data_IF_052660286429
#
_entry.id   IF_052660286429
#
_cell.length_a   1.000
_cell.length_b   1.000
_cell.length_c   1.000
_cell.angle_alpha   90.00
_cell.angle_beta   90.00
_cell.angle_gamma   90.00
#
_symmetry.space_group_name_H-M   'P 1'
#
loop_
_entity.id
_entity.type
_entity.pdbx_description
1 polymer ?
#
# COMPACT_ATOMS: atom_id res chain seq x y z
N UNK A 1 6.52 21.73 -8.87
CA UNK A 1 6.41 20.60 -7.78
C UNK A 1 4.60 20.85 -7.38
N UNK A 2 4.04 19.55 -8.02
CA UNK A 2 2.23 19.40 -8.21
C UNK A 2 2.27 17.86 -8.54
N UNK A 3 2.90 16.50 -8.23
CA UNK A 3 2.14 15.62 -9.31
C UNK A 3 0.71 14.93 -8.37
N UNK A 4 0.49 15.44 -7.21
CA UNK A 4 -0.35 14.76 -6.27
C UNK A 4 -1.84 15.26 -6.15
N UNK A 5 -2.45 15.86 -7.10
CA UNK A 5 -3.86 16.30 -6.87
C UNK A 5 -4.88 15.28 -8.13
N UNK A 6 -4.41 14.68 -8.55
CA UNK A 6 -5.33 14.05 -9.62
C UNK A 6 -5.56 12.77 -9.17
N UNK A 7 -5.25 12.17 -7.96
CA UNK A 7 -6.17 10.93 -7.67
C UNK A 7 -6.45 11.07 -6.24
N UNK A 8 -6.60 12.15 -5.56
CA UNK A 8 -7.87 12.55 -4.84
C UNK A 8 -9.38 12.52 -5.69
N UNK A 9 -9.15 12.71 -6.87
CA UNK A 9 -10.22 12.71 -7.74
C UNK A 9 -10.63 11.72 -7.96
N UNK A 10 -9.95 10.57 -8.04
CA UNK A 10 -10.26 8.95 -8.22
C UNK A 10 -10.88 8.31 -6.61
N UNK A 11 -10.38 8.72 -5.38
CA UNK A 11 -10.72 8.40 -4.11
C UNK A 11 -12.12 9.12 -3.80
N UNK A 12 -12.16 10.57 -4.55
CA UNK A 12 -12.78 11.77 -3.97
C UNK A 12 -14.07 11.81 -4.79
N UNK A 13 -14.43 10.91 -5.89
CA UNK A 13 -15.44 10.70 -6.71
C UNK A 13 -15.78 9.40 -7.04
N UNK A 14 -16.30 7.92 -6.05
CA UNK A 14 -17.21 7.57 -5.88
C UNK A 14 -18.02 7.31 -5.02
N UNK A 15 -19.22 8.11 -5.14
CA UNK A 15 -20.32 8.07 -4.72
C UNK A 15 -21.25 6.64 -4.61
N UNK A 16 -20.64 5.78 -5.31
CA UNK A 16 -21.89 4.58 -5.46
C UNK A 16 -21.34 3.09 -5.55
N UNK A 17 -20.16 3.01 -5.14
CA UNK A 17 -19.86 1.30 -4.31
C UNK A 17 -19.24 1.34 -3.40
N UNK A 18 -19.16 1.34 -2.70
CA UNK A 18 -18.59 1.33 -0.91
C UNK A 18 -18.31 -0.19 -0.24
N UNK A 19 -18.76 -0.88 -1.41
CA UNK A 19 -18.50 -2.54 -1.02
C UNK A 19 -17.04 -2.98 -1.34
N UNK A 20 -17.04 -2.11 -3.13
CA UNK A 20 -16.06 -2.52 -4.10
C UNK A 20 -14.25 -2.39 -3.62
N UNK A 21 -14.43 -0.80 -2.95
CA UNK A 21 -12.84 -0.57 -2.43
C UNK A 21 -12.39 -0.92 -0.79
N UNK A 22 -13.32 -1.05 -0.46
CA UNK A 22 -13.45 -2.62 1.02
C UNK A 22 -12.40 -3.66 0.96
N UNK A 23 -13.24 -4.61 -0.04
CA UNK A 23 -12.41 -5.59 -0.95
C UNK A 23 -11.01 -5.01 -1.53
N UNK A 24 -10.83 -4.28 -2.58
CA UNK A 24 -9.72 -4.16 -2.79
C UNK A 24 -8.76 -3.91 -1.83
N UNK A 25 -8.77 -2.75 -1.09
CA UNK A 25 -7.82 -2.99 -0.14
C UNK A 25 -7.08 -3.79 0.87
N UNK A 26 -8.30 -4.78 1.20
CA UNK A 26 -8.30 -6.17 1.90
C UNK A 26 -7.41 -7.20 1.31
N UNK A 27 -7.41 -7.19 -0.45
CA UNK A 27 -6.49 -8.04 -1.29
C UNK A 27 -5.27 -7.40 -0.81
N UNK A 28 -5.49 -6.06 -1.30
CA UNK A 28 -4.06 -5.36 -1.57
C UNK A 28 -2.99 -5.42 -0.10
N UNK A 29 -4.16 -5.40 0.91
CA UNK A 29 -3.03 -5.85 2.38
C UNK A 29 -2.22 -7.15 2.02
N UNK A 30 -3.07 -8.58 1.76
CA UNK A 30 -2.80 -9.48 1.77
C UNK A 30 -2.07 -9.98 0.77
N UNK A 31 -1.78 -9.47 -0.56
CA UNK A 31 -0.58 -9.20 -1.57
C UNK A 31 0.61 -8.71 -0.80
N UNK A 32 0.80 -7.84 -0.65
CA UNK A 32 1.67 -7.03 0.60
C UNK A 32 2.37 -7.71 1.87
N UNK A 33 1.54 -8.05 2.49
CA UNK A 33 2.04 -8.72 3.47
C UNK A 33 2.64 -10.16 2.86
N UNK A 34 1.84 -11.08 1.91
CA UNK A 34 2.51 -12.60 1.33
C UNK A 34 3.59 -12.08 0.86
N UNK A 35 4.23 -10.66 -0.16
CA UNK A 35 4.92 -10.52 -0.63
C UNK A 35 5.95 -10.02 0.58
N UNK A 36 6.05 -9.50 1.28
CA UNK A 36 6.81 -9.46 3.04
C UNK A 36 7.31 -10.71 3.47
N UNK A 37 6.24 -11.30 3.64
CA UNK A 37 6.65 -12.50 4.13
C UNK A 37 7.63 -13.80 3.18
N UNK A 38 7.18 -13.68 2.11
CA UNK A 38 8.12 -14.37 1.13
C UNK A 38 10.13 -13.69 0.86
N UNK A 39 9.66 -12.49 0.69
CA UNK A 39 10.64 -11.76 -0.12
C UNK A 39 11.35 -11.20 1.14
N UNK A 40 11.15 -11.05 2.43
CA UNK A 40 11.69 -10.60 3.71
C UNK A 40 11.85 -9.11 3.57
N UNK A 41 12.75 -8.14 4.05
CA UNK A 41 12.75 -7.10 4.22
C UNK A 41 12.61 -6.15 2.65
N UNK A 42 11.81 -5.42 2.21
CA UNK A 42 11.82 -4.93 1.11
C UNK A 42 11.55 -3.07 1.95
N UNK A 43 11.56 -2.09 0.62
CA UNK A 43 11.43 -1.06 0.97
C UNK A 43 9.98 -0.73 0.11
N UNK A 44 9.44 0.62 0.93
CA UNK A 44 8.39 0.38 -0.04
C UNK A 44 8.23 0.72 -1.31
N UNK A 45 9.03 1.46 -2.19
CA UNK A 45 9.42 1.13 -3.67
C UNK A 45 9.55 0.06 -4.44
N UNK A 46 10.43 -0.79 -3.45
CA UNK A 46 10.35 -2.15 -3.89
C UNK A 46 9.00 -2.69 -4.34
N UNK A 47 8.15 -3.19 -3.06
CA UNK A 47 7.05 -3.50 -3.28
C UNK A 47 6.25 -2.70 -3.98
N UNK A 48 5.92 -1.52 -4.05
CA UNK A 48 5.26 -1.07 -4.96
C UNK A 48 5.79 -1.29 -6.55
N UNK A 49 7.10 -1.76 -7.01
CA UNK A 49 7.38 -2.52 -8.24
C UNK A 49 6.86 -3.63 -8.11
N UNK A 50 7.36 -4.40 -7.40
CA UNK A 50 6.76 -6.06 -7.48
C UNK A 50 5.14 -5.99 -8.03
N UNK A 51 4.79 -5.24 -6.55
CA UNK A 51 2.77 -5.96 -6.61
C UNK A 51 2.08 -4.78 -7.65
N UNK A 52 3.38 -3.74 -8.62
CA UNK A 52 2.24 -3.35 -9.49
C UNK A 52 1.51 -1.90 -9.18
N UNK A 53 1.51 -2.02 -7.78
CA UNK A 53 0.53 -0.78 -6.82
C UNK A 53 1.56 0.32 -7.37
N UNK A 54 0.15 1.50 -7.02
CA UNK A 54 1.14 2.67 -6.92
C UNK A 54 1.73 3.39 -5.55
N UNK A 55 2.76 3.80 -5.15
CA UNK A 55 3.71 4.40 -4.22
C UNK A 55 2.81 4.84 -2.99
N UNK A 56 2.08 5.71 -3.35
CA UNK A 56 0.67 5.95 -2.85
C UNK A 56 -0.42 4.76 -1.59
N UNK A 57 -0.51 3.89 -2.30
CA UNK A 57 -1.07 2.62 -2.40
C UNK A 57 -0.68 1.90 -0.98
N UNK A 58 0.96 1.72 -1.56
CA UNK A 58 1.70 0.89 -0.67
C UNK A 58 2.10 1.77 0.65
N UNK A 59 2.13 3.00 0.31
CA UNK A 59 2.06 3.91 1.57
C UNK A 59 1.53 3.80 2.58
N UNK A 60 -0.07 4.11 2.57
CA UNK A 60 -0.92 4.06 2.95
C UNK A 60 -1.17 2.14 3.59
N UNK A 61 -0.71 1.52 2.85
CA UNK A 61 -1.13 -0.07 3.55
C UNK A 61 -0.25 -0.12 4.40
N UNK A 62 1.57 0.35 4.03
CA UNK A 62 2.64 -0.39 4.76
C UNK A 62 2.07 0.43 6.21
N UNK A 63 2.20 1.22 5.80
CA UNK A 63 2.20 2.49 7.57
C UNK A 63 1.21 2.01 8.55
N UNK A 64 -0.42 1.17 7.71
CA UNK A 64 -0.87 0.82 8.27
C UNK A 64 -0.71 -0.52 9.27
N UNK A 65 -0.29 -1.15 8.44
CA UNK A 65 0.18 -2.68 8.75
C UNK A 65 1.32 -2.08 9.78
N UNK A 66 2.66 -1.29 9.56
CA UNK A 66 3.52 -0.88 11.10
C UNK A 66 2.71 -0.43 11.81
N UNK A 67 1.60 0.17 12.06
CA UNK A 67 0.68 0.50 12.97
C UNK A 67 -0.03 -0.07 14.13
N UNK A 68 -0.49 -1.02 12.84
CA UNK A 68 -1.20 -2.30 13.79
C UNK A 68 -0.32 -3.42 14.40
N UNK A 69 0.99 -3.57 13.94
CA UNK A 69 1.78 -4.33 14.53
C UNK A 69 2.34 -5.51 13.60
N UNK A 70 1.57 -5.56 12.46
CA UNK A 70 1.33 -6.67 11.63
C UNK A 70 2.88 -6.98 10.94
N UNK A 71 3.57 -5.59 10.61
CA UNK A 71 4.88 -5.05 9.99
C UNK A 71 5.67 -4.43 11.05
N UNK A 72 7.37 -4.79 10.72
CA UNK A 72 7.94 -4.08 11.75
C UNK A 72 9.59 -3.49 10.79
N UNK A 73 9.61 -2.24 10.93
CA UNK A 73 10.68 -1.54 10.38
C UNK A 73 11.73 -2.40 10.46
N UNK A 74 12.82 -3.39 9.65
CA UNK A 74 14.22 -3.67 9.71
C UNK A 74 14.97 -1.58 9.77
N UNK A 75 16.13 -2.17 10.47
CA UNK A 75 17.36 -1.17 10.06
C UNK A 75 17.50 -1.12 9.29
N UNK A 76 18.09 0.10 8.16
CA UNK A 76 18.97 0.41 7.27
C UNK A 76 19.95 -0.05 7.41
N UNK A 77 19.97 -1.08 6.16
CA UNK A 77 21.60 -1.22 5.92
C UNK A 77 22.30 -0.21 5.18
N UNK A 78 23.31 0.58 5.73
CA UNK A 78 23.83 1.55 4.48
C UNK A 78 25.14 1.36 4.29
#
# INVERSE_FOLDING_TARGET
MSVDSTFNAFVGNATHRGGNQIGVKHYNERLILSLIQEAGALSKAEIARITHLSSQTVTIIVNRLLKEGYLRKKDVIR
#
